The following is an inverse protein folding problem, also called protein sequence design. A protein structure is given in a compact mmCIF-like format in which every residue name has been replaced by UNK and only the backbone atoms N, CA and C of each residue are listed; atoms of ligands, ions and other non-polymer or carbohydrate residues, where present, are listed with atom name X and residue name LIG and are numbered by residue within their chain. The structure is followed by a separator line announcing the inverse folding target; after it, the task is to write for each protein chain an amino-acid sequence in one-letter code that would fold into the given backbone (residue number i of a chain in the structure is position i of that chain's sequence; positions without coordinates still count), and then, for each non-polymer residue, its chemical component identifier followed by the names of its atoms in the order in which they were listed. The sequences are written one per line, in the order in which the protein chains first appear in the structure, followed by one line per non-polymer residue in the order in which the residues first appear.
data_IF_755259623255
#
_entry.id   IF_755259623255
#
_cell.length_a   1.000
_cell.length_b   1.000
_cell.length_c   1.000
_cell.angle_alpha   90.00
_cell.angle_beta   90.00
_cell.angle_gamma   90.00
#
_symmetry.space_group_name_H-M   'P 1'
#
loop_
_entity.id
_entity.type
_entity.pdbx_description
1 polymer ?
#
# COMPACT_ATOMS: atom_id res chain seq x y z
N UNK A 1 -11.59 -11.22 -11.11
CA UNK A 1 -11.47 -9.53 -10.78
C UNK A 1 -9.82 -9.97 -9.82
N UNK A 2 -9.43 -8.66 -9.85
CA UNK A 2 -8.17 -8.60 -9.03
C UNK A 2 -8.48 -7.61 -8.27
N UNK A 3 -8.02 -7.38 -6.82
CA UNK A 3 -8.23 -6.41 -6.15
C UNK A 3 -6.82 -5.75 -5.91
N UNK A 4 -6.62 -4.35 -6.07
CA UNK A 4 -5.41 -3.72 -5.27
C UNK A 4 -5.44 -2.82 -4.30
N UNK A 5 -4.90 -3.23 -3.54
CA UNK A 5 -4.97 -2.22 -2.33
C UNK A 5 -3.83 -1.07 -2.23
N UNK A 6 -3.95 -0.15 -2.62
CA UNK A 6 -2.57 1.25 -2.90
C UNK A 6 -3.08 1.80 -1.22
N UNK A 7 -1.39 1.38 -0.66
CA UNK A 7 -1.63 1.87 0.60
C UNK A 7 -0.35 3.09 0.85
N UNK A 8 -0.52 4.41 1.09
CA UNK A 8 0.78 5.38 1.69
C UNK A 8 0.87 4.98 2.85
N UNK A 9 2.34 4.93 3.25
CA UNK A 9 2.69 4.68 4.21
C UNK A 9 1.80 5.49 5.68
N UNK A 10 2.35 4.71 6.68
CA UNK A 10 2.11 5.79 8.10
C UNK A 10 3.21 7.22 8.06
N UNK A 11 2.43 7.99 9.21
CA UNK A 11 3.21 9.37 9.11
C UNK A 11 4.72 8.80 10.18
N UNK A 12 5.77 9.85 9.03
CA UNK A 12 6.89 9.11 9.01
C UNK A 12 7.56 10.05 10.19
N UNK A 13 8.98 10.25 11.17
CA UNK A 13 9.23 10.99 11.74
C UNK A 13 9.81 12.28 10.90
N UNK A 14 9.96 13.50 10.99
CA UNK A 14 10.41 14.79 10.52
C UNK A 14 11.69 14.46 9.79
N UNK A 15 12.29 14.98 8.80
CA UNK A 15 13.06 15.38 7.98
C UNK A 15 14.21 15.65 8.55
N UNK A 16 14.20 16.09 9.63
CA UNK A 16 15.33 16.89 10.79
C UNK A 16 15.55 15.71 11.53
N UNK A 17 14.98 14.28 11.51
CA UNK A 17 15.49 13.76 13.21
C UNK A 17 15.65 12.27 12.45
N UNK A 18 16.10 11.96 10.86
CA UNK A 18 16.84 11.28 10.21
C UNK A 18 17.79 11.66 9.51
N UNK A 19 18.91 10.89 9.55
CA UNK A 19 20.30 11.06 8.22
C UNK A 19 19.60 11.24 6.51
N UNK A 20 18.85 10.67 6.34
CA UNK A 20 18.58 10.58 4.70
C UNK A 20 17.09 10.43 4.63
N UNK A 21 15.85 10.87 4.09
CA UNK A 21 14.93 10.65 3.82
C UNK A 21 14.22 9.01 3.77
N UNK A 22 15.61 8.09 3.19
CA UNK A 22 15.12 6.96 3.09
C UNK A 22 15.00 6.13 4.27
N UNK A 23 15.88 6.91 5.27
CA UNK A 23 16.04 6.13 6.75
C UNK A 23 15.11 6.78 7.57
N UNK A 24 13.87 7.50 7.43
CA UNK A 24 13.18 7.96 8.29
C UNK A 24 12.09 7.07 8.76
N UNK A 25 11.82 6.67 9.41
CA UNK A 25 11.27 5.75 10.43
C UNK A 25 9.61 6.00 10.29
N UNK A 26 8.82 5.47 10.72
CA UNK A 26 7.62 5.74 11.34
C UNK A 26 7.38 6.27 12.56
N UNK A 27 6.69 7.26 12.69
CA UNK A 27 6.50 8.08 14.06
C UNK A 27 5.52 7.03 14.97
N UNK A 28 5.20 7.08 16.01
CA UNK A 28 4.56 6.75 16.88
C UNK A 28 2.65 6.85 16.40
N UNK A 29 2.35 8.00 16.06
CA UNK A 29 1.57 8.28 15.51
C UNK A 29 1.27 7.50 13.87
N UNK A 30 1.94 7.43 13.18
CA UNK A 30 2.06 6.51 12.22
C UNK A 30 1.92 4.92 12.42
N UNK A 31 2.25 4.18 13.53
CA UNK A 31 1.62 3.20 13.95
C UNK A 31 0.58 3.21 14.23
N UNK A 32 -0.21 4.37 14.97
CA UNK A 32 -1.63 4.20 15.34
C UNK A 32 -2.18 4.40 14.20
N UNK A 33 -2.10 5.20 13.26
CA UNK A 33 -2.96 4.83 12.09
C UNK A 33 -2.87 3.75 11.33
N UNK A 34 -1.31 2.48 10.94
CA UNK A 34 -1.35 1.75 10.71
C UNK A 34 -2.45 0.81 11.36
N UNK A 35 -2.14 0.90 12.83
CA UNK A 35 -3.04 -0.51 13.44
C UNK A 35 -4.06 -0.40 13.13
N UNK A 36 -4.77 1.18 12.94
CA UNK A 36 -6.37 1.17 13.03
C UNK A 36 -6.51 0.64 11.57
N UNK A 37 -5.71 0.76 9.95
CA UNK A 37 -6.36 0.50 8.76
C UNK A 37 -6.51 -1.20 8.87
N UNK A 38 -5.05 -1.70 9.93
CA UNK A 38 -5.23 -3.28 9.87
C UNK A 38 -6.24 -3.79 10.34
N UNK A 39 -6.63 -3.37 11.48
CA UNK A 39 -8.10 -3.77 12.13
C UNK A 39 -9.40 -3.78 11.15
N UNK A 40 -9.42 -2.62 10.20
CA UNK A 40 -10.45 -2.38 9.37
C UNK A 40 -10.52 -3.69 8.26
N UNK A 41 -9.32 -4.14 7.93
CA UNK A 41 -9.33 -5.19 6.89
C UNK A 41 -8.89 -6.64 7.34
N UNK A 42 -8.83 -6.77 8.80
CA UNK A 42 -8.59 -8.27 9.04
C UNK A 42 -9.27 -9.44 8.81
N UNK A 43 -10.30 -9.18 8.41
CA UNK A 43 -11.45 -10.11 7.98
C UNK A 43 -11.19 -10.30 6.20
N UNK A 44 -10.56 -9.26 5.53
CA UNK A 44 -10.26 -9.44 4.37
C UNK A 44 -8.66 -10.89 3.82
N UNK A 45 -8.73 -11.09 2.81
CA UNK A 45 -7.84 -12.33 2.56
C UNK A 45 -7.11 -11.34 1.33
N UNK A 46 -5.83 -11.24 2.78
CA UNK A 46 -4.39 -10.80 1.34
C UNK A 46 -3.64 -11.66 1.20
N UNK A 47 -3.08 -11.86 -0.01
CA UNK A 47 -2.40 -12.69 -0.72
C UNK A 47 -0.53 -12.50 -0.39
N UNK A 48 -0.47 -11.07 -0.80
CA UNK A 48 0.76 -10.85 -0.79
C UNK A 48 1.05 -9.00 -0.51
N UNK A 49 1.89 -8.38 0.23
CA UNK A 49 2.24 -7.18 0.10
C UNK A 49 3.59 -6.76 -0.53
N UNK A 50 3.75 -6.14 -1.43
CA UNK A 50 4.41 -5.43 -2.13
C UNK A 50 4.90 -4.00 -2.03
N UNK A 51 6.24 -4.15 -1.28
CA UNK A 51 6.89 -2.90 -0.18
C UNK A 51 7.58 -1.87 -0.54
N UNK A 52 8.05 -0.87 -0.53
CA UNK A 52 9.23 0.46 -0.56
C UNK A 52 10.02 -0.53 0.46
N UNK A 53 11.53 -0.10 0.20
CA UNK A 53 12.65 -0.43 1.02
C UNK A 53 12.62 0.76 2.29
N UNK A 54 12.09 1.90 1.80
CA UNK A 54 12.45 2.57 2.94
C UNK A 54 11.75 2.31 4.43
N UNK A 55 12.43 3.06 5.46
CA UNK A 55 11.57 2.19 7.03
C UNK A 55 10.51 2.45 7.01
N UNK A 56 9.75 3.87 6.55
CA UNK A 56 8.63 4.12 7.03
C UNK A 56 7.59 2.86 6.48
N UNK A 57 7.77 2.60 5.43
CA UNK A 57 7.05 1.52 4.23
C UNK A 57 7.84 0.29 5.22
N UNK A 58 8.11 -0.45 5.46
CA UNK A 58 8.66 -1.63 5.81
C UNK A 58 7.74 -1.42 7.32
N UNK A 59 7.94 -0.42 8.06
CA UNK A 59 7.70 -0.53 9.22
C UNK A 59 5.87 -0.38 9.30
N UNK A 60 5.73 0.31 8.37
CA UNK A 60 4.01 0.21 7.82
C UNK A 60 3.59 -0.95 7.41
N UNK A 61 4.14 -2.23 7.07
CA UNK A 61 4.32 -3.56 6.58
C UNK A 61 4.65 -4.05 7.72
N UNK A 62 5.47 -4.45 8.59
CA UNK A 62 5.65 -4.50 9.95
C UNK A 62 4.33 -4.55 10.75
N UNK A 63 3.68 -3.01 11.31
CA UNK A 63 2.74 -2.69 11.73
C UNK A 63 1.18 -3.80 11.40
N UNK A 64 1.22 -3.82 10.18
CA UNK A 64 0.14 -4.42 10.04
C UNK A 64 0.27 -5.90 9.69
N UNK A 65 1.35 -6.52 9.61
CA UNK A 65 1.25 -7.74 9.73
C UNK A 65 1.16 -7.97 11.90
N UNK A 66 1.89 -7.54 12.07
CA UNK A 66 1.97 -7.67 14.15
C UNK A 66 0.01 -7.30 14.39
N UNK A 67 -0.36 -6.39 13.45
CA UNK A 67 -2.25 -6.47 14.14
C UNK A 67 -2.74 -7.60 13.60
N UNK A 68 -2.59 -8.05 12.45
CA UNK A 68 -3.11 -9.31 11.66
C UNK A 68 -2.96 -10.09 12.38
N UNK A 69 -1.60 -10.55 13.13
CA UNK A 69 -0.97 -11.78 13.87
C UNK A 69 -2.13 -11.46 15.78
N UNK A 70 -1.78 -10.52 15.95
CA UNK A 70 -2.55 -10.52 17.39
C UNK A 70 -4.08 -10.23 17.50
N UNK A 71 -4.51 -10.19 15.96
CA UNK A 71 -5.93 -10.84 15.62
C UNK A 71 -6.53 -12.05 15.38
N UNK A 72 -5.60 -12.62 15.65
CA UNK A 72 -5.66 -14.30 15.07
C UNK A 72 -5.85 -14.41 13.52
N UNK A 73 -5.28 -14.04 13.11
CA UNK A 73 -5.21 -13.94 11.10
C UNK A 73 -5.04 -15.43 10.80
N UNK A 74 -5.90 -16.18 10.40
CA UNK A 74 -5.51 -17.57 10.34
C UNK A 74 -4.39 -17.62 8.85
N UNK A 75 -3.96 -16.66 8.83
CA UNK A 75 -3.52 -16.43 7.23
C UNK A 75 -2.39 -15.16 7.01
N UNK A 76 -1.30 -15.10 6.95
CA UNK A 76 -0.37 -14.22 6.87
C UNK A 76 0.53 -13.79 5.46
N UNK A 77 -0.27 -12.65 4.91
CA UNK A 77 0.24 -12.71 3.58
C UNK A 77 2.50 -11.91 3.23
N UNK A 78 2.68 -12.87 2.36
CA UNK A 78 4.28 -12.55 2.87
C UNK A 78 4.78 -11.34 1.97
N UNK A 79 5.75 -10.46 2.53
CA UNK A 79 5.87 -9.19 1.75
C UNK A 79 6.95 -9.26 1.36
N UNK A 80 7.01 -8.04 0.29
CA UNK A 80 8.41 -8.77 -0.73
C UNK A 80 8.45 -6.97 -0.97
N UNK A 81 9.89 -6.89 -0.29
CA UNK A 81 10.75 -5.21 -0.22
C UNK A 81 11.81 -5.19 -1.57
N UNK A 82 11.18 -3.88 -2.32
CA UNK A 82 11.61 -3.68 -3.13
C UNK A 82 12.15 -2.12 -3.33
N UNK A 83 13.30 -1.72 -3.88
CA UNK A 83 13.90 -0.48 -4.24
C UNK A 83 12.96 0.17 -5.26
N UNK A 84 12.96 -0.76 -6.00
CA UNK A 84 11.92 -0.16 -7.43
C UNK A 84 10.91 0.66 -6.77
N UNK A 85 9.94 0.30 -5.74
CA UNK A 85 9.12 1.31 -5.11
C UNK A 85 9.86 2.29 -4.59
N UNK A 86 10.50 2.98 -4.42
CA UNK A 86 11.05 4.07 -3.32
C UNK A 86 11.05 5.49 -4.11
N UNK A 87 9.81 6.14 -3.85
CA UNK A 87 9.44 7.57 -4.18
C UNK A 87 9.02 7.20 -5.97
N UNK A 88 8.69 5.76 -6.28
CA UNK A 88 8.44 5.94 -7.71
C UNK A 88 7.18 6.65 -8.28
N UNK A 89 7.03 6.83 -9.53
CA UNK A 89 6.06 7.54 -10.12
C UNK A 89 5.08 6.57 -10.21
N UNK A 90 3.92 6.46 -11.27
CA UNK A 90 2.79 5.50 -11.59
C UNK A 90 2.72 4.57 -12.20
N UNK A 91 3.63 4.80 -13.01
CA UNK A 91 4.08 4.46 -14.49
C UNK A 91 5.41 2.97 -14.15
N UNK A 92 6.23 3.34 -13.26
CA UNK A 92 6.99 2.02 -12.55
C UNK A 92 5.81 1.68 -11.46
N UNK A 93 5.49 2.08 -10.57
CA UNK A 93 4.43 0.97 -9.57
C UNK A 93 3.73 0.13 -10.88
N UNK A 94 3.02 0.52 -11.86
CA UNK A 94 2.43 -0.07 -12.29
C UNK A 94 2.99 -1.47 -12.97
N UNK A 95 4.62 -0.87 -13.92
CA UNK A 95 5.07 -2.10 -13.94
C UNK A 95 5.65 -3.34 -13.32
N UNK A 96 5.77 -2.74 -11.59
CA UNK A 96 5.77 -3.74 -10.83
C UNK A 96 4.85 -4.55 -10.16
N UNK A 97 3.69 -3.96 -10.25
CA UNK A 97 2.02 -4.56 -10.35
C UNK A 97 1.82 -5.95 -11.36
N UNK A 98 2.42 -5.50 -12.66
CA UNK A 98 2.30 -6.42 -13.53
C UNK A 98 2.98 -7.69 -13.35
N UNK A 99 4.47 -7.51 -12.83
CA UNK A 99 5.20 -8.76 -12.48
C UNK A 99 4.40 -9.88 -11.31
N UNK A 100 2.99 -9.52 -10.56
CA UNK A 100 2.67 -9.81 -9.44
C UNK A 100 2.36 -11.69 -10.01
N UNK A 101 2.95 -12.75 -9.07
CA UNK A 101 2.16 -13.65 -9.63
C UNK A 101 0.40 -13.86 -9.72
N UNK A 102 0.14 -14.85 -11.04
CA UNK A 102 -1.28 -15.29 -11.36
C UNK A 102 -2.23 -15.61 -10.16
N UNK A 103 -1.08 -16.04 -9.26
CA UNK A 103 -2.06 -16.64 -7.90
C UNK A 103 -2.10 -15.89 -6.77
N UNK A 104 -1.72 -14.61 -7.00
CA UNK A 104 -2.27 -13.54 -6.22
C UNK A 104 -3.15 -12.82 -7.02
N UNK A 105 -4.83 -12.84 -5.88
CA UNK A 105 -5.64 -11.90 -6.16
C UNK A 105 -6.33 -11.07 -5.13
N UNK A 106 -5.48 -10.43 -4.47
CA UNK A 106 -5.42 -9.39 -3.70
C UNK A 106 -4.17 -9.04 -2.74
N UNK A 107 -3.50 -8.32 -4.15
CA UNK A 107 -2.19 -7.38 -3.64
C UNK A 107 -2.44 -5.95 -2.96
N UNK A 108 -1.45 -6.00 -1.99
CA UNK A 108 -1.17 -4.69 -0.86
C UNK A 108 0.23 -4.04 -1.62
N UNK A 109 0.16 -3.11 -2.15
CA UNK A 109 1.19 -2.31 -2.61
C UNK A 109 1.20 -0.73 -1.72
N UNK A 110 2.44 -1.14 -0.87
CA UNK A 110 2.47 0.00 0.49
C UNK A 110 4.11 0.82 -0.06
N UNK A 111 3.66 2.12 -0.39
CA UNK A 111 4.66 3.22 -1.39
C UNK A 111 4.62 4.49 -0.85
N UNK A 112 4.21 5.40 -1.77
CA UNK A 112 4.86 6.65 -1.04
C UNK A 112 4.17 7.92 -2.35
N UNK A 113 3.35 8.63 -1.60
CA UNK A 113 3.01 10.34 -2.45
C UNK A 113 4.47 10.75 -3.39
N UNK A 114 4.22 11.44 -4.15
CA UNK A 114 2.55 11.27 -4.96
C UNK A 114 2.19 10.47 -5.85
N UNK A 115 3.48 9.36 -6.40
CA UNK A 115 2.88 7.90 -6.88
C UNK A 115 1.62 6.93 -6.84
N UNK A 116 1.44 6.68 -5.50
CA UNK A 116 0.22 6.38 -4.90
C UNK A 116 -1.47 7.18 -5.30
N UNK A 117 -0.97 8.27 -5.48
CA UNK A 117 -2.29 8.97 -5.77
C UNK A 117 -2.20 9.10 -7.50
N UNK A 118 -1.08 9.26 -7.78
CA UNK A 118 -0.82 8.98 -9.43
C UNK A 118 -1.55 7.96 -9.87
N UNK A 119 -1.07 6.93 -9.47
CA UNK A 119 -1.04 5.43 -9.89
C UNK A 119 -2.94 5.32 -9.55
N UNK A 120 -3.43 5.63 -8.89
CA UNK A 120 -4.66 5.55 -8.23
C UNK A 120 -5.67 6.02 -9.44
N UNK A 121 -5.29 7.06 -10.00
CA UNK A 121 -5.59 7.86 -10.52
C UNK A 121 -5.84 7.32 -12.20
N UNK A 122 -4.49 7.16 -12.85
CA UNK A 122 -3.59 6.52 -14.10
C UNK A 122 -5.24 5.01 -14.23
N UNK A 123 -5.15 4.59 -13.31
CA UNK A 123 -5.81 3.37 -13.21
C UNK A 123 -7.52 3.43 -13.46
N UNK A 124 -7.70 4.63 -12.71
CA UNK A 124 -9.59 4.40 -12.23
C UNK A 124 -9.98 5.83 -12.86
N UNK A 125 -9.17 6.36 -13.73
CA UNK A 125 -9.99 8.22 -13.76
C UNK A 125 -10.20 8.83 -13.17
N UNK A 126 -10.17 8.48 -11.79
CA UNK A 126 -10.35 9.61 -10.55
C UNK A 126 -9.32 9.77 -9.52
N UNK A 127 -8.99 10.66 -9.64
CA UNK A 127 -7.88 11.31 -8.55
C UNK A 127 -8.62 11.58 -7.56
N UNK A 128 -7.80 10.85 -6.44
CA UNK A 128 -7.88 10.92 -4.88
C UNK A 128 -6.66 11.19 -3.86
N UNK A 129 -6.68 12.24 -3.31
CA UNK A 129 -5.72 12.57 -2.31
C UNK A 129 -5.42 11.26 -1.35
N UNK A 130 -4.31 10.38 -1.46
CA UNK A 130 -3.88 10.07 -0.36
C UNK A 130 -2.90 10.31 0.94
N UNK A 131 -3.79 10.56 2.15
CA UNK A 131 -3.06 11.04 3.60
C UNK A 131 -2.29 9.78 4.11
N UNK A 132 -0.81 9.95 4.96
CA UNK A 132 -0.41 9.09 5.29
C UNK A 132 -1.37 7.77 5.57
N UNK A 133 -0.81 6.81 5.38
CA UNK A 133 -1.81 5.47 5.82
C UNK A 133 -2.95 5.66 5.51
N UNK A 134 -3.42 6.46 4.62
CA UNK A 134 -4.73 5.96 3.56
C UNK A 134 -4.61 4.84 2.54
N UNK A 135 -6.00 4.66 2.56
CA UNK A 135 -5.94 3.27 1.55
C UNK A 135 -6.99 3.41 0.44
N UNK A 136 -6.66 3.40 -0.79
CA UNK A 136 -7.27 3.12 -1.49
C UNK A 136 -7.44 2.23 -2.41
N UNK A 137 -8.54 1.34 -2.16
CA UNK A 137 -9.53 -0.15 -2.63
C UNK A 137 -9.60 -0.05 -4.34
N UNK A 138 -8.94 -0.82 -4.86
CA UNK A 138 -9.01 -0.89 -6.50
C UNK A 138 -9.63 -2.30 -6.83
N UNK A 139 -10.65 -2.21 -7.64
CA UNK A 139 -11.20 -3.07 -8.01
C UNK A 139 -10.87 -2.82 -9.69
N UNK A 140 -9.79 -4.04 -10.36
CA UNK A 140 -9.66 -4.60 -11.70
C UNK A 140 -10.35 -5.51 -12.12
N UNK A 141 -10.88 -4.75 -13.75
CA UNK A 141 -11.58 -5.33 -14.54
C UNK A 141 -10.90 -6.35 -15.63
N UNK A 142 -9.66 -6.90 -15.38
CA UNK A 142 -8.54 -7.96 -15.76
C UNK A 142 -8.56 -9.20 -14.83
N UNK A 143 -8.32 -10.33 -15.95
CA UNK A 143 -7.73 -11.77 -14.75
C UNK A 143 -6.35 -11.68 -14.50
N UNK A 144 -5.58 -11.03 -15.28
CA UNK A 144 -4.16 -11.18 -15.09
C UNK A 144 -3.58 -10.22 -14.72
N UNK A 145 -2.61 -9.96 -13.91
CA UNK A 145 -1.78 -9.08 -13.45
C UNK A 145 -0.87 -8.25 -14.71
N UNK A 146 -0.35 -8.70 -15.19
CA UNK A 146 0.12 -8.41 -16.74
C UNK A 146 -0.60 -7.57 -17.32
N UNK A 147 -1.78 -7.91 -17.41
CA UNK A 147 -3.45 -7.41 -18.38
C UNK A 147 -3.15 -5.57 -17.74
N UNK A 148 -2.38 -5.18 -16.28
CA UNK A 148 -2.99 -4.10 -15.64
C UNK A 148 -2.35 -2.54 -16.36
N UNK A 149 -3.27 -1.76 -17.09
CA UNK A 149 -3.05 -0.50 -17.94
C UNK A 149 -4.02 0.79 -17.62
N UNK A 150 -3.94 1.60 -18.25
CA UNK A 150 -4.70 2.97 -17.58
C UNK A 150 -6.21 2.81 -18.01
N UNK A 151 -7.09 2.87 -16.81
CA UNK A 151 -8.49 2.70 -17.21
C UNK A 151 -8.95 1.15 -16.86
N UNK A 152 -8.32 0.69 -16.56
CA UNK A 152 -8.41 -1.09 -16.13
C UNK A 152 -9.22 -1.22 -14.87
N UNK A 153 -9.55 -0.11 -13.79
CA UNK A 153 -10.22 -0.19 -12.77
C UNK A 153 -11.42 0.92 -12.45
N UNK A 154 -11.46 0.70 -11.01
CA UNK A 154 -12.51 1.73 -10.45
C UNK A 154 -12.21 1.88 -9.09
N UNK A 155 -12.56 2.90 -8.31
CA UNK A 155 -12.33 2.85 -6.57
C UNK A 155 -13.22 2.03 -6.46
N UNK A 156 -13.74 1.28 -5.52
CA UNK A 156 -14.32 0.17 -4.63
C UNK A 156 -14.33 1.28 -3.74
N UNK A 157 -12.79 1.73 -2.77
CA UNK A 157 -13.62 2.34 -1.40
C UNK A 157 -12.25 3.32 -1.38
N UNK A 158 -11.90 4.30 -0.90
CA UNK A 158 -10.99 5.02 0.00
C UNK A 158 -11.13 5.08 1.96
N UNK A 159 -10.42 4.11 2.33
CA UNK A 159 -10.10 4.42 3.32
C UNK A 159 -9.08 4.76 4.26
N UNK A 160 -9.80 5.72 5.36
CA UNK A 160 -8.85 7.55 5.70
C UNK A 160 -8.75 6.69 6.89
N UNK A 161 -7.41 7.17 6.94
CA UNK A 161 -6.38 6.96 8.13
C UNK A 161 -6.76 7.70 9.82
N UNK A 162 -6.78 7.89 10.95
CA UNK A 162 -7.09 8.81 11.84
C UNK A 162 -6.01 10.01 11.14
N UNK A 163 -6.55 11.38 11.70
CA UNK A 163 -5.68 12.67 11.46
C UNK A 163 -5.11 12.99 13.08
N UNK A 164 -4.52 13.44 13.01
CA UNK A 164 -3.67 13.88 14.29
C UNK A 164 -4.54 15.18 15.02
#
# INVERSE_FOLDING_TARGET
MLVLMLMRHGQAVSPFDAEHDHSRDLSEFGKIQTTHQGRLFLSEKTDTLLVSDANRTRQTAQVLLSTWSDMDALHLPSAHITDTAYLADASTLMELVRMTSSHVKRLWLIAHNPGVSEFAAMLTKSYISMGTANIAEVHLSIDQWLDIAPDTGHIAGHHLSPRP
#
